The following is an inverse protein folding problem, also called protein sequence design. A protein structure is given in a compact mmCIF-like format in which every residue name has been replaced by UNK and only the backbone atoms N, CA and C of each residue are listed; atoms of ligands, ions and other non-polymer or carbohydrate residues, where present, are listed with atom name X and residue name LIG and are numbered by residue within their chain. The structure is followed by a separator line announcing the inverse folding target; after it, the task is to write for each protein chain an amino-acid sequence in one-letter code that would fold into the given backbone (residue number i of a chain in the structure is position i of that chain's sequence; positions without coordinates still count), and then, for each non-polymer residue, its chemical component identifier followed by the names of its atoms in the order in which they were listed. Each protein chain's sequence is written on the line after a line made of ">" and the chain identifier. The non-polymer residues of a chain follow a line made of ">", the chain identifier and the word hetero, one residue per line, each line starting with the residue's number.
data_IF_190493850628
#
_entry.id   IF_190493850628
#
_cell.length_a   1.000
_cell.length_b   1.000
_cell.length_c   1.000
_cell.angle_alpha   90.00
_cell.angle_beta   90.00
_cell.angle_gamma   90.00
#
_symmetry.space_group_name_H-M   'P 1'
#
loop_
_entity.id
_entity.type
_entity.pdbx_description
1 polymer ?
#
# COMPACT_ATOMS: atom_id res chain seq x y z
N UNK A 1 12.20 -12.65 10.04
CA UNK A 1 10.74 -13.12 9.74
C UNK A 1 9.92 -12.91 10.71
N UNK A 2 8.84 -12.39 11.02
CA UNK A 2 7.86 -12.66 11.94
C UNK A 2 7.05 -13.08 11.50
N UNK A 3 6.48 -14.07 12.53
CA UNK A 3 4.91 -14.85 12.40
C UNK A 3 3.68 -14.47 13.44
N UNK A 4 2.82 -14.24 12.67
CA UNK A 4 1.55 -13.84 13.61
C UNK A 4 0.83 -15.05 13.92
N UNK A 5 0.02 -15.33 15.36
CA UNK A 5 -0.55 -16.64 15.16
C UNK A 5 -2.10 -16.02 15.30
N UNK A 6 -2.86 -16.97 14.12
CA UNK A 6 -4.37 -17.25 14.19
C UNK A 6 -4.89 -17.84 14.95
N UNK A 7 -6.12 -17.32 15.39
CA UNK A 7 -6.91 -17.77 16.76
C UNK A 7 -8.27 -17.10 16.49
N UNK A 8 -9.55 -18.18 17.19
CA UNK A 8 -10.26 -17.97 17.30
C UNK A 8 -11.15 -16.81 18.50
N UNK A 9 -12.07 -15.92 18.16
CA UNK A 9 -12.05 -14.80 19.28
C UNK A 9 -13.95 -14.58 18.77
N UNK A 10 -14.52 -15.65 19.90
CA UNK A 10 -16.08 -16.01 19.46
C UNK A 10 -16.06 -16.83 18.23
N UNK A 11 -16.92 -16.49 17.52
CA UNK A 11 -17.89 -16.95 16.34
C UNK A 11 -16.19 -16.33 15.23
N UNK A 12 -15.14 -15.67 15.13
CA UNK A 12 -14.62 -14.79 14.12
C UNK A 12 -12.96 -15.37 14.32
N UNK A 13 -12.53 -15.31 13.25
CA UNK A 13 -11.32 -15.28 13.12
C UNK A 13 -10.70 -14.13 13.59
N UNK A 14 -9.37 -14.57 14.49
CA UNK A 14 -8.49 -13.06 14.52
C UNK A 14 -7.08 -13.44 14.64
N UNK A 15 -6.07 -12.68 14.41
CA UNK A 15 -4.90 -12.54 14.14
C UNK A 15 -3.92 -11.62 15.24
N UNK A 16 -3.35 -12.21 16.23
CA UNK A 16 -2.28 -12.17 17.02
C UNK A 16 -1.82 -10.88 16.56
N UNK A 17 -1.09 -9.42 16.73
CA UNK A 17 -0.24 -8.71 16.27
C UNK A 17 0.47 -7.96 17.51
N UNK A 18 2.06 -8.87 16.91
CA UNK A 18 2.95 -8.64 17.82
C UNK A 18 3.22 -6.89 18.25
N UNK A 19 4.08 -7.03 19.44
CA UNK A 19 4.23 -5.69 19.95
C UNK A 19 5.00 -4.46 18.93
N UNK A 20 5.93 -5.17 17.64
CA UNK A 20 6.43 -4.13 17.06
C UNK A 20 6.04 -3.84 16.15
N UNK A 21 4.41 -4.31 16.01
CA UNK A 21 3.71 -3.97 14.62
C UNK A 21 2.22 -3.16 15.26
N UNK A 22 2.61 -2.38 16.76
CA UNK A 22 1.68 -1.97 17.55
C UNK A 22 0.65 -1.11 16.02
N UNK A 23 -0.50 -0.89 16.67
CA UNK A 23 -1.51 0.04 15.61
C UNK A 23 -2.02 1.05 16.70
N UNK A 24 -1.79 1.93 16.43
CA UNK A 24 -2.89 3.45 17.29
C UNK A 24 -4.08 3.42 16.87
N UNK A 25 -4.46 3.09 15.88
CA UNK A 25 -6.06 3.15 15.26
C UNK A 25 -6.84 2.03 15.95
N UNK A 26 -7.85 2.15 15.99
CA UNK A 26 -9.19 1.57 16.89
C UNK A 26 -9.85 0.86 15.70
N UNK A 27 -10.18 1.30 14.65
CA UNK A 27 -10.20 0.86 13.49
C UNK A 27 -8.91 0.80 12.10
N UNK A 28 -9.56 -0.30 11.46
CA UNK A 28 -8.66 -0.30 9.78
C UNK A 28 -9.36 -0.55 9.21
N UNK A 29 -9.22 -0.04 7.56
CA UNK A 29 -9.92 -0.90 6.47
C UNK A 29 -8.74 -2.33 6.00
N UNK A 30 -9.81 -3.01 5.96
CA UNK A 30 -9.65 -4.43 5.12
C UNK A 30 -9.55 -4.52 3.76
N UNK A 31 -8.68 -4.93 2.79
CA UNK A 31 -8.35 -5.59 1.55
C UNK A 31 -7.95 -7.10 1.30
N UNK A 32 -8.59 -7.85 0.50
CA UNK A 32 -7.53 -8.85 0.18
C UNK A 32 -7.56 -8.78 -1.10
N UNK A 33 -6.08 -9.12 -1.69
CA UNK A 33 -5.51 -8.82 -2.72
C UNK A 33 -5.05 -10.66 -3.21
N UNK A 34 -5.85 -11.42 -4.07
CA UNK A 34 -5.60 -12.41 -4.18
C UNK A 34 -5.37 -13.67 -2.61
N UNK A 35 -3.70 -13.91 -2.07
CA UNK A 35 -4.10 -15.00 -0.99
C UNK A 35 -3.67 -13.71 0.07
N UNK A 36 -3.62 -12.33 0.12
CA UNK A 36 -2.59 -11.29 1.13
C UNK A 36 -3.91 -10.69 1.72
N UNK A 37 -3.68 -10.34 2.81
CA UNK A 37 -4.50 -9.62 3.39
C UNK A 37 -4.08 -7.93 4.05
N UNK A 38 -4.70 -6.79 3.78
CA UNK A 38 -3.90 -5.54 3.64
C UNK A 38 -4.85 -5.07 4.54
N UNK A 39 -4.57 -4.50 5.93
CA UNK A 39 -4.97 -3.79 6.94
C UNK A 39 -4.20 -2.21 6.78
N UNK A 40 -5.34 -1.20 6.28
CA UNK A 40 -5.00 -0.01 6.61
C UNK A 40 -5.55 1.14 6.97
N UNK A 41 -4.86 2.50 7.79
CA UNK A 41 -5.82 3.51 8.29
C UNK A 41 -6.84 4.05 7.88
N UNK A 42 -8.30 4.59 7.99
CA UNK A 42 -8.91 4.83 7.53
C UNK A 42 -8.74 6.59 6.99
N UNK A 43 -8.71 6.69 7.60
CA UNK A 43 -8.18 8.33 7.58
C UNK A 43 -6.41 8.75 6.41
N UNK A 44 -5.93 7.63 6.56
CA UNK A 44 -4.92 8.14 5.93
C UNK A 44 -4.58 7.04 4.78
N UNK A 45 -5.46 6.70 3.98
CA UNK A 45 -4.74 5.57 2.61
C UNK A 45 -3.75 5.86 1.87
N UNK A 46 -3.51 7.01 1.65
CA UNK A 46 -2.35 7.24 1.13
C UNK A 46 -1.05 7.94 1.68
N UNK A 47 -1.27 7.53 2.96
CA UNK A 47 0.03 7.91 3.11
C UNK A 47 1.26 6.95 2.58
N UNK A 48 1.55 5.85 2.78
CA UNK A 48 2.12 4.65 2.19
C UNK A 48 2.58 5.33 0.82
N UNK A 49 1.87 5.75 -0.34
CA UNK A 49 2.44 6.35 -1.41
C UNK A 49 3.08 7.83 -1.16
N UNK A 50 2.64 8.49 -0.18
CA UNK A 50 3.36 9.35 0.02
C UNK A 50 4.86 9.14 0.80
N UNK A 51 4.73 7.77 1.71
CA UNK A 51 6.29 7.89 1.89
C UNK A 51 7.01 6.94 0.96
N UNK A 52 6.41 6.67 -0.04
CA UNK A 52 7.35 5.92 -1.12
C UNK A 52 7.89 7.22 -2.33
N UNK A 53 7.56 8.20 -2.29
CA UNK A 53 7.96 9.06 -2.67
C UNK A 53 9.32 9.42 -2.82
N UNK A 54 9.44 9.41 -1.70
CA UNK A 54 11.49 9.90 -0.99
C UNK A 54 12.11 7.79 -1.03
N UNK A 55 11.44 7.14 -1.06
CA UNK A 55 12.20 5.76 -1.58
C UNK A 55 12.58 5.65 -3.21
N UNK A 56 12.04 6.41 -3.83
CA UNK A 56 12.81 6.57 -5.13
C UNK A 56 14.65 6.74 -5.35
N UNK A 57 15.43 6.26 -5.98
CA UNK A 57 17.14 6.68 -6.17
C UNK A 57 17.21 7.69 -6.76
N UNK A 58 18.29 8.55 -6.81
CA UNK A 58 18.98 9.96 -7.23
C UNK A 58 18.67 10.08 -8.56
N UNK A 59 18.71 8.83 -9.35
CA UNK A 59 18.80 9.19 -10.47
C UNK A 59 17.17 8.73 -11.40
N UNK A 60 16.86 8.62 -10.61
CA UNK A 60 15.21 8.13 -11.09
C UNK A 60 14.60 9.23 -11.71
N UNK A 61 14.19 9.39 -13.03
CA UNK A 61 14.17 10.41 -13.71
C UNK A 61 14.75 12.10 -14.12
N UNK A 62 16.12 11.63 -13.72
CA UNK A 62 17.12 12.61 -13.76
C UNK A 62 17.80 13.20 -15.10
N UNK A 63 16.57 12.64 -15.81
CA UNK A 63 16.98 13.17 -17.32
C UNK A 63 15.16 13.46 -17.59
N UNK A 64 14.04 13.69 -17.02
CA UNK A 64 13.02 13.79 -16.86
C UNK A 64 12.52 13.41 -17.84
N UNK A 65 10.84 13.80 -18.24
CA UNK A 65 10.06 13.13 -18.69
C UNK A 65 10.79 12.98 -20.47
N UNK A 66 10.75 11.80 -21.22
CA UNK A 66 11.15 11.64 -22.49
C UNK A 66 10.05 11.90 -23.40
N UNK A 67 9.02 12.76 -23.54
CA UNK A 67 7.65 12.66 -24.50
C UNK A 67 7.98 13.07 -25.62
N UNK A 68 7.54 12.29 -26.67
CA UNK A 68 7.97 12.51 -28.55
C UNK A 68 6.40 13.63 -28.45
N UNK A 69 6.60 14.25 -29.52
CA UNK A 69 5.39 14.95 -30.47
C UNK A 69 4.44 14.08 -30.20
N UNK A 70 2.98 15.03 -30.62
CA UNK A 70 2.07 14.13 -30.92
C UNK A 70 1.89 13.88 -32.73
N UNK A 71 2.15 12.57 -32.85
CA UNK A 71 2.00 12.13 -34.62
C UNK A 71 0.55 13.15 -35.23
N UNK A 72 0.31 12.95 -36.33
CA UNK A 72 -0.52 13.84 -36.80
C UNK A 72 -0.96 12.34 -37.79
N UNK A 73 -2.64 12.33 -37.11
CA UNK A 73 -3.75 11.32 -38.03
C UNK A 73 -3.99 12.07 -39.06
N UNK A 74 -4.38 10.99 -40.26
CA UNK A 74 -5.77 11.26 -41.23
C UNK A 74 -6.45 11.55 -40.34
N UNK A 75 -7.34 12.82 -41.38
CA UNK A 75 -8.76 13.42 -40.82
C UNK A 75 -10.10 12.25 -41.05
N UNK A 76 -10.82 12.19 -40.42
CA UNK A 76 -12.30 11.56 -41.25
C UNK A 76 -12.55 11.95 -42.27
#
# INVERSE_FOLDING_TARGET
>A
MVCAKVFMSGNSQAVRIPKEFHIDDTELFIKKIGTTIILYPQNRPWENLKKSLSEFSDDFMAEGRKQPSLTEREAF
#
